data_IF_312477347082
#
_entry.id   IF_312477347082
#
_cell.length_a   1.000
_cell.length_b   1.000
_cell.length_c   1.000
_cell.angle_alpha   90.00
_cell.angle_beta   90.00
_cell.angle_gamma   90.00
#
_symmetry.space_group_name_H-M   'P 1'
#
loop_
_entity.id
_entity.type
_entity.pdbx_description
1 polymer ?
#
# COMPACT_ATOMS: atom_id res chain seq x y z
N UNK A 1 2.53 3.44 -13.62
CA UNK A 1 2.54 3.74 -12.45
C UNK A 1 3.00 2.72 -11.28
N UNK A 2 3.79 3.05 -10.10
CA UNK A 2 4.04 1.92 -9.01
C UNK A 2 3.19 2.10 -8.14
N UNK A 3 2.76 1.11 -7.12
CA UNK A 3 1.68 1.35 -5.90
C UNK A 3 2.02 0.17 -4.93
N UNK A 4 2.04 0.92 -3.91
CA UNK A 4 3.03 0.12 -2.43
C UNK A 4 1.83 0.04 -1.52
N UNK A 5 1.31 -0.90 -0.90
CA UNK A 5 0.70 -0.42 0.64
C UNK A 5 0.98 -0.13 1.73
N UNK A 6 0.81 0.34 2.63
CA UNK A 6 1.00 0.63 3.98
C UNK A 6 1.68 -0.05 4.80
N UNK A 7 0.85 -1.58 4.61
CA UNK A 7 1.71 -2.66 5.48
C UNK A 7 2.85 -3.12 5.01
N UNK A 8 3.29 -3.00 3.63
CA UNK A 8 4.58 -3.42 3.14
C UNK A 8 5.92 -2.81 3.68
N UNK A 9 6.57 -4.02 4.38
CA UNK A 9 8.35 -3.72 4.47
C UNK A 9 8.63 -2.56 3.97
N UNK A 10 9.09 -2.47 2.87
CA UNK A 10 9.72 -1.29 1.93
C UNK A 10 8.97 0.07 1.95
N UNK A 11 7.67 0.11 2.21
CA UNK A 11 6.61 1.27 2.16
C UNK A 11 7.98 2.70 2.78
N UNK A 12 8.12 2.98 3.86
CA UNK A 12 9.23 4.25 3.93
C UNK A 12 10.66 4.35 2.84
N UNK A 13 10.88 3.49 2.33
CA UNK A 13 12.30 3.42 1.35
C UNK A 13 10.59 3.56 0.15
N UNK A 14 9.92 3.51 -0.02
CA UNK A 14 9.52 3.74 -1.30
C UNK A 14 8.85 4.98 -1.67
N UNK A 15 8.24 5.75 -0.35
CA UNK A 15 7.59 6.56 -0.25
C UNK A 15 9.15 7.84 -0.77
N UNK A 16 10.14 7.94 0.09
CA UNK A 16 11.34 8.51 -0.19
C UNK A 16 11.99 8.20 -1.25
N UNK A 17 12.09 7.14 -1.76
CA UNK A 17 12.83 6.75 -3.07
C UNK A 17 13.49 8.30 -4.22
N UNK A 18 12.26 9.26 -4.49
CA UNK A 18 12.18 9.88 -5.57
C UNK A 18 12.89 11.57 -4.53
N UNK A 19 13.13 11.23 -3.59
CA UNK A 19 13.88 12.43 -3.35
C UNK A 19 15.40 12.25 -3.37
N UNK A 20 15.71 10.62 -3.93
CA UNK A 20 16.55 10.96 -5.10
C UNK A 20 16.67 11.08 -6.20
N UNK A 21 16.59 11.68 -7.16
CA UNK A 21 16.51 11.83 -8.40
C UNK A 21 17.13 10.70 -9.38
N UNK A 22 17.95 9.85 -8.61
CA UNK A 22 18.91 9.46 -9.55
C UNK A 22 18.27 7.94 -9.49
N UNK A 23 17.90 7.34 -8.50
CA UNK A 23 16.76 6.19 -8.57
C UNK A 23 15.61 5.84 -9.14
N UNK A 24 14.66 6.78 -9.66
CA UNK A 24 13.41 6.50 -9.87
C UNK A 24 12.73 7.86 -10.88
N UNK A 25 13.08 7.81 -11.88
CA UNK A 25 12.70 9.06 -13.13
C UNK A 25 11.59 8.71 -13.56
N UNK A 26 11.16 7.27 -14.31
CA UNK A 26 10.07 7.15 -15.57
C UNK A 26 9.02 6.75 -15.17
N UNK A 27 8.71 6.17 -13.53
CA UNK A 27 7.53 6.06 -12.82
C UNK A 27 7.02 7.07 -11.92
N UNK A 28 5.20 7.11 -11.85
CA UNK A 28 4.56 7.90 -10.69
C UNK A 28 4.50 6.77 -9.69
N UNK A 29 4.72 7.44 -8.53
CA UNK A 29 4.58 6.55 -7.05
C UNK A 29 2.95 6.66 -6.34
N UNK A 30 2.62 5.54 -5.98
CA UNK A 30 1.71 5.98 -5.28
C UNK A 30 1.49 4.79 -4.08
N UNK A 31 0.90 5.58 -2.69
CA UNK A 31 0.78 4.54 -1.59
C UNK A 31 -0.56 4.10 -1.73
N UNK A 32 -1.09 2.69 -1.40
CA UNK A 32 -2.12 2.23 -1.02
C UNK A 32 -2.74 2.16 0.60
N UNK A 33 -3.70 2.89 0.15
CA UNK A 33 -4.00 3.40 2.00
C UNK A 33 -5.14 2.09 2.17
N UNK A 34 -5.32 1.77 3.05
CA UNK A 34 -6.36 0.88 4.26
C UNK A 34 -6.92 1.23 5.19
N UNK A 35 -8.23 1.19 5.38
CA UNK A 35 -8.89 1.77 6.43
C UNK A 35 -8.49 1.54 7.93
N UNK A 36 -8.08 0.50 7.75
CA UNK A 36 -7.39 0.07 9.08
C UNK A 36 -6.22 0.86 9.40
N UNK A 37 -5.61 1.23 8.49
CA UNK A 37 -4.40 2.42 8.35
C UNK A 37 -4.24 4.14 9.20
N UNK A 38 -5.62 4.12 8.24
CA UNK A 38 -6.13 5.73 8.33
C UNK A 38 -6.46 6.06 9.92
N UNK A 39 -7.54 4.88 10.49
CA UNK A 39 -7.66 4.51 11.83
C UNK A 39 -6.36 4.31 13.03
N UNK A 40 -5.44 3.98 12.42
CA UNK A 40 -4.34 3.99 13.43
C UNK A 40 -3.62 4.90 13.37
N UNK A 41 -3.51 6.08 12.07
CA UNK A 41 -3.07 7.44 12.11
C UNK A 41 -4.33 8.48 12.56
N UNK A 42 -5.42 7.89 12.91
CA UNK A 42 -6.47 9.24 13.51
C UNK A 42 -6.37 8.62 15.05
N UNK A 43 -5.87 7.56 15.61
CA UNK A 43 -5.61 6.98 16.98
C UNK A 43 -4.17 7.08 17.55
N UNK A 44 -3.27 7.62 16.83
CA UNK A 44 -1.62 7.72 17.13
C UNK A 44 -1.38 6.20 17.13
N UNK A 45 -2.13 5.36 17.10
CA UNK A 45 -1.59 3.67 17.24
C UNK A 45 0.02 3.06 16.65
N UNK A 46 0.26 2.16 16.83
CA UNK A 46 1.29 1.61 16.31
C UNK A 46 0.58 0.77 15.30
N UNK A 47 1.58 0.34 14.11
CA UNK A 47 1.34 -0.27 12.58
C UNK A 47 2.48 -1.07 12.55
N UNK A 48 2.16 -2.22 11.80
CA UNK A 48 2.71 -3.41 11.66
C UNK A 48 3.19 -3.45 10.39
N UNK A 49 4.34 -3.35 10.10
CA UNK A 49 5.03 -3.57 8.66
C UNK A 49 5.28 -4.69 8.33
N UNK A 50 4.18 -5.54 7.52
CA UNK A 50 4.48 -7.36 7.49
C UNK A 50 4.73 -7.47 6.17
N UNK A 51 4.59 -8.91 5.96
CA UNK A 51 5.18 -10.05 4.77
C UNK A 51 4.92 -11.16 4.98
N UNK A 52 4.22 -11.76 4.49
CA UNK A 52 3.95 -13.37 4.28
C UNK A 52 5.60 -14.19 4.26
N UNK A 53 5.33 -15.15 5.29
CA UNK A 53 6.93 -16.19 5.31
C UNK A 53 7.11 -16.68 3.87
N UNK A 54 8.24 -16.05 2.97
CA UNK A 54 8.60 -16.39 1.88
C UNK A 54 8.87 -17.89 2.14
N UNK A 55 8.83 -18.56 3.09
CA UNK A 55 9.65 -19.62 3.59
C UNK A 55 8.28 -20.91 3.89
N UNK A 56 7.21 -20.36 3.52
CA UNK A 56 5.85 -21.18 3.79
C UNK A 56 5.93 -22.17 2.37
N UNK A 57 5.40 -22.89 2.70
CA UNK A 57 5.07 -24.04 1.09
C UNK A 57 4.12 -23.36 0.33
N UNK A 58 3.49 -22.59 1.07
CA UNK A 58 2.18 -22.52 -0.03
C UNK A 58 2.76 -20.40 -0.79
N UNK A 59 3.81 -20.04 -0.28
CA UNK A 59 3.90 -18.77 -0.97
C UNK A 59 3.92 -18.49 -2.09
N UNK A 60 4.52 -19.46 -2.74
CA UNK A 60 5.12 -19.45 -4.24
C UNK A 60 3.69 -19.58 -5.36
N UNK A 61 2.64 -20.47 -4.51
CA UNK A 61 1.48 -21.11 -4.78
C UNK A 61 -0.03 -20.13 -5.09
N UNK A 62 0.42 -19.36 -3.70
CA UNK A 62 -0.92 -18.97 -2.96
C UNK A 62 -0.89 -17.27 -3.05
N UNK A 63 0.06 -17.15 -2.68
CA UNK A 63 0.75 -15.57 -2.46
C UNK A 63 0.29 -14.53 -3.89
N UNK A 64 -0.90 -14.16 -3.77
CA UNK A 64 -1.44 -12.82 -5.25
C UNK A 64 -0.85 -11.40 -4.71
N UNK A 65 -0.56 -10.96 -3.93
CA UNK A 65 -0.01 -9.62 -3.65
C UNK A 65 -0.34 -9.30 -2.34
N UNK A 66 -1.58 -9.55 -2.23
CA UNK A 66 -2.51 -9.06 -1.27
C UNK A 66 -3.00 -9.56 -0.29
N UNK A 67 -2.44 -9.13 1.08
CA UNK A 67 -2.54 -9.29 2.91
C UNK A 67 -3.50 -10.37 2.82
N UNK A 68 -5.18 -9.24 3.06
CA UNK A 68 -6.35 -9.96 3.53
C UNK A 68 -6.62 -11.34 2.50
N UNK A 69 -6.25 -11.72 1.73
CA UNK A 69 -6.23 -13.19 1.24
C UNK A 69 -5.69 -13.83 1.19
N UNK A 70 -3.90 -13.42 1.96
CA UNK A 70 -3.29 -14.37 2.77
C UNK A 70 -3.83 -15.01 4.25
N UNK A 71 -4.17 -14.34 4.88
CA UNK A 71 -4.86 -13.79 5.63
C UNK A 71 -6.17 -14.88 5.95
N UNK A 72 -6.52 -14.79 4.96
CA UNK A 72 -8.17 -15.57 4.65
C UNK A 72 -7.86 -17.24 4.39
N UNK A 73 -6.47 -17.05 3.66
CA UNK A 73 -5.91 -18.58 3.87
C UNK A 73 -5.67 -19.22 5.40
N UNK A 74 -5.75 -18.38 6.26
CA UNK A 74 -5.68 -18.89 7.68
C UNK A 74 -4.02 -18.84 8.08
N UNK A 75 -3.36 -18.12 7.17
CA UNK A 75 -1.67 -17.81 7.11
C UNK A 75 -1.38 -16.30 8.20
N UNK A 76 -0.53 -16.51 8.58
CA UNK A 76 -0.22 -15.39 9.22
C UNK A 76 0.91 -14.28 9.05
N UNK A 77 1.15 -13.21 8.65
CA UNK A 77 2.41 -12.73 7.84
C UNK A 77 3.25 -12.57 9.24
N UNK A 78 4.50 -12.49 8.65
CA UNK A 78 5.59 -11.94 9.54
C UNK A 78 5.71 -10.14 10.03
N UNK A 79 5.59 -9.98 11.26
CA UNK A 79 6.03 -8.88 11.44
C UNK A 79 7.53 -8.35 11.06
N UNK A 80 8.30 -7.51 10.20
CA UNK A 80 9.17 -7.22 10.13
C UNK A 80 9.72 -5.43 10.84
N UNK A 81 8.52 -4.83 11.49
CA UNK A 81 8.51 -3.33 11.26
C UNK A 81 7.54 -3.35 12.12
N UNK A 82 7.54 -2.57 13.66
CA UNK A 82 6.47 -1.80 14.11
C UNK A 82 6.66 -0.11 14.57
N UNK A 83 5.90 0.71 13.57
CA UNK A 83 6.24 2.09 13.80
C UNK A 83 5.06 2.66 14.18
N UNK A 84 4.26 3.87 14.39
CA UNK A 84 3.51 4.93 14.54
C UNK A 84 3.11 4.86 13.28
N UNK A 85 1.73 4.62 13.26
CA UNK A 85 0.90 5.25 11.76
C UNK A 85 0.70 6.52 11.71
N UNK A 86 0.70 7.39 12.29
CA UNK A 86 0.91 8.70 12.28
C UNK A 86 2.55 9.10 11.85
N UNK A 87 3.47 8.61 12.16
CA UNK A 87 4.99 8.99 11.87
C UNK A 87 4.67 8.50 10.31
N UNK A 88 4.69 7.71 9.34
CA UNK A 88 4.09 7.29 8.55
C UNK A 88 3.63 8.08 7.58
N UNK A 89 2.52 8.43 8.38
CA UNK A 89 1.50 9.44 7.37
C UNK A 89 2.00 10.95 6.99
N UNK A 90 2.89 11.36 8.47
CA UNK A 90 3.82 12.32 8.28
C UNK A 90 4.94 12.22 7.13
N UNK A 91 5.10 11.30 6.83
CA UNK A 91 6.40 11.06 5.91
C UNK A 91 6.47 11.05 4.09
N UNK A 92 4.65 10.55 4.39
CA UNK A 92 4.28 10.70 3.15
C UNK A 92 3.44 12.33 2.94
N UNK A 93 3.09 13.02 3.56
CA UNK A 93 3.14 14.07 3.47
C UNK A 93 4.00 15.30 3.25
N UNK A 94 5.22 14.44 3.74
CA UNK A 94 6.38 15.50 3.41
C UNK A 94 6.89 15.21 2.39
N UNK A 95 7.39 14.01 1.91
CA UNK A 95 7.39 13.54 0.56
C UNK A 95 6.83 14.20 -0.35
N UNK A 96 5.52 13.82 -0.33
CA UNK A 96 4.64 14.50 -1.08
C UNK A 96 4.73 16.26 -1.38
N UNK A 97 4.93 16.76 -0.30
CA UNK A 97 5.51 18.21 -0.55
C UNK A 97 6.54 18.50 -0.98
N UNK A 98 7.81 17.80 -0.88
CA UNK A 98 9.01 17.92 -1.28
C UNK A 98 9.03 17.39 -3.06
N UNK A 99 8.10 16.47 -2.98
CA UNK A 99 8.40 16.38 -4.90
C UNK A 99 7.09 15.98 -5.83
N UNK A 100 5.77 15.86 -5.25
CA UNK A 100 4.73 16.02 -5.43
C UNK A 100 3.93 14.73 -5.20
N UNK A 101 5.59 13.36 -5.03
CA UNK A 101 5.16 12.35 -4.73
C UNK A 101 5.63 11.54 -3.38
N UNK A 102 4.87 10.69 -2.95
CA UNK A 102 4.24 9.83 -3.98
C UNK A 102 2.59 10.31 -3.94
N UNK A 103 1.77 9.90 -4.41
CA UNK A 103 0.15 10.53 -4.25
C UNK A 103 -0.14 8.88 -3.20
N UNK A 104 -1.65 9.56 -2.92
CA UNK A 104 -2.16 8.18 -2.36
C UNK A 104 -3.69 7.72 -2.84
N UNK A 105 -3.73 6.49 -2.36
CA UNK A 105 -4.84 5.74 -3.05
C UNK A 105 -5.55 4.78 -2.07
N UNK A 106 -7.40 5.50 -1.76
CA UNK A 106 -7.51 4.24 -0.95
C UNK A 106 -8.36 3.44 -1.33
N UNK A 107 -7.42 2.14 -1.62
CA UNK A 107 -7.87 1.47 -2.75
C UNK A 107 -9.04 0.25 -2.25
N UNK A 108 -8.65 0.31 -1.02
CA UNK A 108 -10.42 -0.86 -0.32
C UNK A 108 -11.51 0.03 -0.57
N UNK A 109 -11.96 1.18 -0.51
CA UNK A 109 -12.91 2.22 -0.85
C UNK A 109 -13.47 2.06 -2.29
N UNK A 110 -12.46 2.59 -3.07
CA UNK A 110 -12.16 1.93 -4.50
C UNK A 110 -12.66 0.51 -4.88
N UNK A 111 -12.69 -0.09 -3.97
CA UNK A 111 -13.30 -1.70 -4.86
C UNK A 111 -14.31 -1.50 -3.53
N UNK A 112 -14.43 -1.13 -2.92
CA UNK A 112 -16.13 -1.09 -2.46
C UNK A 112 -16.96 -0.07 -3.11
N UNK A 113 -16.73 0.71 -3.80
CA UNK A 113 -17.71 1.37 -4.43
C UNK A 113 -17.84 1.23 -6.11
N UNK A 114 -16.86 0.79 -6.22
CA UNK A 114 -16.99 0.40 -7.87
C UNK A 114 -18.59 0.15 -8.02
N UNK A 115 -18.73 -0.21 -9.49
CA UNK A 115 -19.23 -0.46 -9.98
C UNK A 115 -19.98 -2.07 -10.00
N UNK A 116 -18.86 -2.32 -10.27
CA UNK A 116 -18.29 -3.84 -10.92
C UNK A 116 -18.04 -4.94 -9.75
N UNK A 117 -17.81 -4.33 -8.53
CA UNK A 117 -17.28 -5.00 -7.30
C UNK A 117 -17.95 -6.22 -7.06
N UNK A 118 -18.86 -6.57 -7.14
CA UNK A 118 -19.81 -8.06 -7.47
C UNK A 118 -19.01 -9.25 -8.00
N UNK A 119 -17.89 -9.05 -9.06
CA UNK A 119 -17.48 -9.75 -9.84
C UNK A 119 -15.37 -9.16 -10.21
N UNK A 120 -15.77 -7.88 -9.67
CA UNK A 120 -14.08 -7.82 -10.12
C UNK A 120 -13.60 -6.60 -9.50
N UNK A 121 -12.12 -6.81 -9.22
CA UNK A 121 -11.01 -6.20 -8.51
C UNK A 121 -10.27 -5.14 -8.94
N UNK A 122 -10.28 -4.10 -8.68
CA UNK A 122 -9.27 -3.25 -9.16
C UNK A 122 -7.92 -2.88 -8.26
N UNK A 123 -6.76 -4.01 -9.13
CA UNK A 123 -5.56 -3.81 -8.30
C UNK A 123 -4.70 -2.40 -8.39
N UNK A 124 -4.83 -1.99 -9.49
CA UNK A 124 -4.07 -0.58 -9.98
C UNK A 124 -5.00 0.36 -10.56
N UNK A 125 -4.88 1.52 -10.53
CA UNK A 125 -5.08 2.56 -11.31
C UNK A 125 -4.18 3.65 -11.83
N UNK A 126 -4.98 4.69 -12.85
CA UNK A 126 -3.61 5.15 -14.06
C UNK A 126 -2.79 6.67 -13.04
N UNK A 127 -2.11 6.85 -12.95
CA UNK A 127 -1.56 7.84 -12.98
C UNK A 127 -2.19 9.36 -12.53
N UNK A 128 -3.08 9.19 -13.61
CA UNK A 128 -4.33 10.45 -12.97
C UNK A 128 -5.15 10.46 -12.11
N UNK A 129 -5.54 8.84 -11.56
CA UNK A 129 -6.34 8.58 -10.12
C UNK A 129 -7.71 8.67 -10.81
N UNK A 130 -7.92 8.23 -12.17
CA UNK A 130 -8.66 8.53 -12.80
C UNK A 130 -9.77 7.14 -13.03
N UNK A 131 -10.46 6.27 -12.27
CA UNK A 131 -10.91 5.03 -12.60
C UNK A 131 -11.56 5.14 -13.57
N UNK A 132 -10.76 4.58 -14.48
CA UNK A 132 -11.28 4.04 -16.40
C UNK A 132 -12.43 3.51 -15.66
N UNK A 133 -13.49 3.95 -15.91
CA UNK A 133 -14.73 3.07 -15.88
C UNK A 133 -15.01 2.89 -17.28
N UNK A 134 -14.90 1.64 -17.68
CA UNK A 134 -15.12 1.55 -18.74
C UNK A 134 -16.31 0.66 -18.81
#
# INVERSE_FOLDING_TARGET
MLMLWDWHPDVEEFITVKQDLSRINGANLSVCVSDAFMDAVKNDADWDLVFPDTDDPDYDTKWDGYLPNWIALGKKPMVKKTIKARALWDLVAAAAWRSAEPGVVFMERYNKWFNNNYYEYINCVNPCVTADTL
#
